data_IF_925295022004
#
_entry.id   IF_925295022004
#
_cell.length_a   1.000
_cell.length_b   1.000
_cell.length_c   1.000
_cell.angle_alpha   90.00
_cell.angle_beta   90.00
_cell.angle_gamma   90.00
#
_symmetry.space_group_name_H-M   'P 1'
#
loop_
_entity.id
_entity.type
_entity.pdbx_description
1 polymer ?
#
# COMPACT_ATOMS: atom_id res chain seq x y z
N UNK A 1 -7.68 -19.69 -4.87
CA UNK A 1 -7.09 -18.46 -4.98
C UNK A 1 -6.35 -18.66 -3.88
N UNK A 2 -5.38 -18.67 -4.00
CA UNK A 2 -3.81 -18.18 -2.91
C UNK A 2 -3.29 -16.63 -3.67
N UNK A 3 -3.35 -15.64 -2.71
CA UNK A 3 -2.73 -13.93 -3.03
C UNK A 3 -1.43 -14.24 -2.74
N UNK A 4 -0.75 -13.68 -3.39
CA UNK A 4 0.77 -13.10 -3.06
C UNK A 4 1.08 -12.94 -1.55
N UNK A 5 2.17 -12.37 -0.80
CA UNK A 5 1.93 -11.83 0.19
C UNK A 5 2.05 -10.25 0.11
N UNK A 6 1.17 -9.47 0.58
CA UNK A 6 0.79 -8.67 0.19
C UNK A 6 1.73 -7.19 0.41
N UNK A 7 3.02 -7.19 1.54
CA UNK A 7 3.87 -6.39 0.91
C UNK A 7 5.47 -6.89 0.59
N UNK A 8 5.68 -6.85 -0.90
CA UNK A 8 6.61 -7.27 -1.75
C UNK A 8 7.74 -6.68 -1.82
N UNK A 9 7.61 -5.59 -0.94
CA UNK A 9 9.33 -4.34 -0.76
C UNK A 9 10.07 -5.04 0.74
N UNK A 10 9.29 -5.87 1.47
CA UNK A 10 9.33 -6.51 2.90
C UNK A 10 9.07 -7.45 3.66
N UNK A 11 9.32 -8.46 2.37
CA UNK A 11 8.76 -9.72 2.88
C UNK A 11 9.17 -10.82 3.82
N UNK A 12 8.53 -11.64 4.59
CA UNK A 12 9.10 -12.67 5.73
C UNK A 12 8.54 -13.56 5.29
N UNK A 13 8.58 -15.13 5.99
CA UNK A 13 8.73 -16.21 5.72
C UNK A 13 7.64 -16.87 6.53
N UNK A 14 7.63 -15.82 7.70
CA UNK A 14 6.57 -16.25 8.60
C UNK A 14 5.08 -15.31 8.97
N UNK A 15 4.28 -15.52 7.99
CA UNK A 15 3.13 -15.26 7.60
C UNK A 15 2.15 -15.66 7.48
N UNK A 16 0.98 -15.33 7.88
CA UNK A 16 -0.32 -15.98 7.36
C UNK A 16 -1.56 -15.16 7.00
N UNK A 17 -2.14 -15.55 5.57
CA UNK A 17 -3.47 -15.02 5.21
C UNK A 17 -4.79 -14.81 5.77
N UNK A 18 -5.43 -14.14 6.04
CA UNK A 18 -6.97 -14.24 6.62
C UNK A 18 -8.03 -13.80 5.68
N UNK A 19 -7.56 -13.81 4.61
CA UNK A 19 -8.16 -13.96 3.27
C UNK A 19 -9.13 -15.44 3.33
N UNK A 20 -10.45 -14.88 2.54
CA UNK A 20 -11.12 -16.42 2.42
C UNK A 20 -12.50 -15.94 3.63
N UNK A 21 -13.45 -17.15 3.80
CA UNK A 21 -14.77 -16.08 4.28
C UNK A 21 -14.90 -16.19 5.84
N UNK A 22 -15.46 -14.84 6.55
CA UNK A 22 -15.78 -14.48 7.51
C UNK A 22 -17.65 -14.59 7.14
N UNK A 23 -17.65 -14.58 8.96
CA UNK A 23 -19.36 -14.22 9.10
C UNK A 23 -19.31 -12.54 9.10
N UNK A 24 -20.65 -12.11 8.44
CA UNK A 24 -21.14 -10.68 7.60
C UNK A 24 -22.50 -10.16 8.23
N UNK A 25 -22.64 -9.61 8.66
CA UNK A 25 -23.84 -8.39 8.68
C UNK A 25 -23.98 -7.02 8.49
N UNK A 26 -25.04 -6.54 7.70
CA UNK A 26 -25.65 -5.25 7.69
C UNK A 26 -25.40 -4.84 9.16
N UNK A 27 -25.58 -3.45 9.27
CA UNK A 27 -26.37 -2.93 10.66
C UNK A 27 -26.55 -1.43 10.16
N UNK A 28 -27.55 -1.34 9.19
CA UNK A 28 -28.24 -0.04 9.30
C UNK A 28 -28.90 0.68 10.18
N UNK A 29 -29.35 -0.13 11.03
CA UNK A 29 -30.17 0.18 12.16
C UNK A 29 -28.96 0.93 13.30
N UNK A 30 -27.71 0.52 13.30
CA UNK A 30 -26.70 1.10 14.39
C UNK A 30 -26.77 0.43 15.67
N UNK A 31 -27.99 -1.17 15.84
CA UNK A 31 -27.98 -1.37 16.94
C UNK A 31 -26.41 -2.00 17.75
N UNK A 32 -25.54 -2.62 17.14
CA UNK A 32 -24.41 -3.08 17.65
C UNK A 32 -22.95 -2.09 18.00
N UNK A 33 -22.78 -1.88 19.13
CA UNK A 33 -21.93 -1.21 19.58
C UNK A 33 -20.23 -1.96 19.45
N UNK A 34 -20.63 -2.81 19.52
CA UNK A 34 -19.58 -3.96 20.44
C UNK A 34 -19.78 -5.52 19.63
N UNK A 35 -18.53 -6.21 19.64
CA UNK A 35 -18.57 -7.40 18.90
C UNK A 35 -19.67 -8.08 19.53
N UNK A 36 -19.52 -8.27 20.92
CA UNK A 36 -20.76 -8.56 22.30
C UNK A 36 -22.19 -8.75 21.90
N UNK A 37 -22.30 -7.39 21.18
CA UNK A 37 -23.96 -7.24 20.99
C UNK A 37 -24.36 -7.96 20.09
N UNK A 38 -23.52 -8.56 18.75
CA UNK A 38 -24.12 -9.48 17.76
C UNK A 38 -24.29 -10.57 18.01
N UNK A 39 -25.57 -11.25 18.27
CA UNK A 39 -25.86 -12.75 18.71
C UNK A 39 -25.61 -13.61 17.66
N UNK A 40 -26.00 -13.20 16.16
CA UNK A 40 -26.20 -13.96 15.28
C UNK A 40 -25.70 -13.00 14.14
N UNK A 41 -24.91 -14.38 13.66
CA UNK A 41 -24.49 -13.61 12.21
C UNK A 41 -24.69 -14.53 10.95
N UNK A 42 -25.78 -13.26 10.18
CA UNK A 42 -26.99 -14.47 9.18
C UNK A 42 -26.35 -14.35 7.84
N UNK A 43 -24.98 -13.90 7.51
CA UNK A 43 -24.03 -14.07 6.40
C UNK A 43 -23.13 -14.41 6.80
N UNK A 44 -22.32 -14.14 4.98
CA UNK A 44 -20.88 -15.18 5.34
C UNK A 44 -20.31 -13.92 3.81
N UNK A 45 -18.95 -13.49 3.96
CA UNK A 45 -18.78 -12.74 2.99
C UNK A 45 -17.02 -13.24 2.85
N UNK A 46 -16.80 -13.49 1.71
CA UNK A 46 -15.33 -13.85 0.95
C UNK A 46 -14.36 -12.53 1.27
N UNK A 47 -13.51 -12.54 2.04
CA UNK A 47 -12.92 -11.43 2.15
C UNK A 47 -11.70 -11.78 0.79
N UNK A 48 -10.77 -10.57 0.12
CA UNK A 48 -10.84 -9.35 0.92
C UNK A 48 -12.00 -8.31 -0.50
N UNK A 49 -13.42 -9.24 -0.64
CA UNK A 49 -14.17 -8.67 -1.98
C UNK A 49 -15.25 -8.08 -0.97
N UNK A 50 -15.59 -6.75 -1.70
CA UNK A 50 -16.47 -6.03 -0.75
C UNK A 50 -18.33 -6.55 -0.83
N UNK A 51 -18.74 -6.05 -0.34
CA UNK A 51 -20.11 -6.64 0.02
C UNK A 51 -21.04 -6.84 -1.67
N UNK A 52 -20.63 -5.50 -1.96
CA UNK A 52 -21.46 -5.07 -3.36
C UNK A 52 -20.65 -6.07 -4.31
N UNK A 53 -19.65 -6.67 -4.29
CA UNK A 53 -19.01 -7.06 -5.32
C UNK A 53 -20.25 -9.18 -5.37
N UNK A 54 -20.18 -9.64 -6.98
CA UNK A 54 -20.73 -11.03 -6.62
C UNK A 54 -19.65 -11.76 -5.89
N UNK A 55 -17.75 -11.84 -6.47
CA UNK A 55 -17.17 -12.43 -5.76
C UNK A 55 -17.18 -12.35 -4.47
N UNK A 56 -17.68 -11.60 -3.73
CA UNK A 56 -17.89 -11.40 -1.88
C UNK A 56 -18.58 -12.99 -1.61
N UNK A 57 -19.87 -13.57 -2.59
CA UNK A 57 -20.85 -14.19 -2.57
C UNK A 57 -22.35 -13.67 -1.61
N UNK A 58 -22.48 -12.41 -2.04
CA UNK A 58 -23.12 -11.11 -1.31
C UNK A 58 -23.75 -10.55 -2.74
N UNK A 59 -22.68 -9.83 -3.25
CA UNK A 59 -23.43 -8.90 -4.39
C UNK A 59 -24.79 -7.78 -4.18
N UNK A 60 -24.70 -7.15 -3.10
CA UNK A 60 -25.67 -6.17 -2.40
C UNK A 60 -25.40 -4.81 -2.91
N UNK A 61 -25.32 -4.40 -4.02
CA UNK A 61 -25.00 -2.89 -4.22
C UNK A 61 -26.11 -1.71 -3.50
N UNK A 62 -27.02 -2.08 -2.74
CA UNK A 62 -27.51 -1.53 -1.29
C UNK A 62 -27.07 -0.23 -0.63
N UNK A 63 -27.53 0.42 -0.44
CA UNK A 63 -26.31 1.92 0.72
C UNK A 63 -26.36 1.10 2.06
N UNK A 64 -25.61 0.59 2.08
CA UNK A 64 -25.42 -0.10 3.51
C UNK A 64 -24.24 0.84 4.28
N UNK A 65 -24.88 1.65 5.37
CA UNK A 65 -23.51 2.61 6.40
C UNK A 65 -22.78 1.73 6.88
N UNK A 66 -23.23 0.82 7.48
CA UNK A 66 -23.15 0.07 8.66
C UNK A 66 -22.63 -0.96 8.39
N UNK A 67 -21.56 -1.85 8.43
CA UNK A 67 -21.18 -3.60 8.31
C UNK A 67 -20.23 -3.80 9.45
N UNK A 68 -20.01 -5.35 9.57
CA UNK A 68 -19.58 -6.40 10.52
C UNK A 68 -19.14 -7.14 9.93
N UNK A 69 -17.71 -7.64 10.43
CA UNK A 69 -17.00 -8.44 10.11
C UNK A 69 -16.74 -9.71 11.11
N UNK A 70 -16.39 -10.95 11.13
CA UNK A 70 -15.98 -11.57 12.07
C UNK A 70 -15.21 -13.01 11.25
N UNK A 71 -13.99 -13.14 11.96
CA UNK A 71 -12.95 -14.58 11.39
C UNK A 71 -12.78 -14.80 12.99
N UNK A 72 -12.69 -16.25 12.93
CA UNK A 72 -12.08 -17.02 13.84
C UNK A 72 -10.77 -17.93 13.04
N UNK A 73 -9.67 -17.68 13.85
CA UNK A 73 -8.36 -18.15 13.04
C UNK A 73 -8.03 -19.21 14.76
N UNK A 74 -6.59 -20.33 14.57
CA UNK A 74 -6.05 -20.12 15.14
C UNK A 74 -4.31 -20.12 15.45
N UNK A 75 -3.88 -19.47 16.43
CA UNK A 75 -3.04 -18.84 16.55
C UNK A 75 -2.25 -19.27 18.00
N UNK A 76 -1.32 -20.08 18.51
CA UNK A 76 -0.55 -20.28 19.82
C UNK A 76 0.29 -18.66 20.23
N UNK A 77 0.15 -18.18 21.55
CA UNK A 77 1.50 -17.53 21.82
C UNK A 77 2.69 -18.62 22.01
N UNK A 78 4.03 -18.30 21.82
CA UNK A 78 5.45 -18.58 21.57
C UNK A 78 6.22 -17.69 21.53
N UNK A 79 5.88 -16.41 22.22
CA UNK A 79 6.93 -15.62 22.47
C UNK A 79 7.26 -14.25 21.72
N UNK A 80 7.02 -14.36 20.88
CA UNK A 80 7.45 -13.40 19.33
C UNK A 80 5.93 -12.37 19.20
N UNK A 81 6.26 -11.72 18.95
CA UNK A 81 5.25 -10.52 18.12
C UNK A 81 3.89 -11.10 17.06
N UNK A 82 2.69 -10.70 17.16
CA UNK A 82 1.82 -10.93 16.47
C UNK A 82 1.56 -9.49 15.94
N UNK A 83 1.49 -9.34 14.64
CA UNK A 83 1.19 -8.04 13.39
C UNK A 83 -0.12 -8.48 13.20
N UNK A 84 -1.28 -7.80 13.28
CA UNK A 84 -1.96 -7.86 12.16
C UNK A 84 -1.98 -7.04 11.31
N UNK A 85 -2.44 -7.23 9.98
CA UNK A 85 -2.47 -6.26 9.02
C UNK A 85 -4.31 -5.91 8.12
N UNK A 86 -4.19 -4.62 7.84
CA UNK A 86 -5.25 -4.75 6.57
C UNK A 86 -4.57 -3.99 5.53
N UNK A 87 -5.12 -4.40 4.54
CA UNK A 87 -4.14 -3.62 3.13
C UNK A 87 -4.98 -2.65 2.87
N UNK A 88 -6.26 -2.65 2.94
CA UNK A 88 -7.35 -1.09 2.74
C UNK A 88 -8.59 -1.90 3.07
N UNK A 89 -9.18 -0.99 3.39
CA UNK A 89 -10.63 -0.86 4.42
C UNK A 89 -11.34 -0.07 4.12
N UNK A 90 -12.39 0.00 3.35
CA UNK A 90 -13.01 1.66 2.98
C UNK A 90 -14.89 1.44 3.95
N UNK A 91 -14.78 2.81 4.86
CA UNK A 91 -13.31 3.87 4.63
C UNK A 91 -13.16 3.93 6.59
N UNK A 92 -14.18 3.33 7.28
CA UNK A 92 -13.38 3.65 8.90
C UNK A 92 -13.68 2.77 9.44
N UNK A 93 -12.57 2.42 10.07
CA UNK A 93 -12.78 0.60 10.50
C UNK A 93 -12.47 0.88 12.55
N UNK A 94 -13.08 0.14 13.01
CA UNK A 94 -12.55 -0.51 14.37
C UNK A 94 -12.59 -1.98 14.15
N UNK A 95 -11.17 -2.65 15.25
CA UNK A 95 -10.85 -3.59 14.92
C UNK A 95 -11.04 -3.95 16.31
N UNK A 96 -11.67 -5.29 16.96
CA UNK A 96 -11.38 -6.00 17.85
C UNK A 96 -10.62 -7.51 18.11
N UNK A 97 -9.98 -7.47 18.72
CA UNK A 97 -9.14 -8.79 18.88
C UNK A 97 -9.73 -9.50 20.24
N UNK A 98 -10.33 -10.62 19.79
CA UNK A 98 -10.83 -11.16 21.35
C UNK A 98 -11.90 -10.45 22.47
N UNK A 99 -12.54 -10.09 21.65
CA UNK A 99 -13.33 -8.99 22.18
C UNK A 99 -12.72 -7.78 22.71
N UNK A 100 -11.75 -7.40 22.79
CA UNK A 100 -10.77 -5.96 23.09
C UNK A 100 -10.24 -5.23 21.68
N UNK A 101 -10.58 -4.02 22.20
CA UNK A 101 -10.82 -2.91 21.01
C UNK A 101 -9.29 -3.16 20.50
N UNK A 102 -8.61 -2.96 19.46
CA UNK A 102 -7.08 -2.95 18.79
C UNK A 102 -6.86 -1.78 18.30
N UNK A 103 -7.75 -1.53 17.14
CA UNK A 103 -7.32 -0.50 16.72
C UNK A 103 -8.28 0.49 15.67
N UNK A 104 -8.73 1.65 15.45
CA UNK A 104 -9.52 2.24 15.21
C UNK A 104 -8.78 3.14 13.94
N UNK A 105 -8.71 3.05 12.59
CA UNK A 105 -8.73 3.75 11.34
C UNK A 105 -9.70 4.51 10.26
N UNK A 106 -9.55 5.35 10.12
CA UNK A 106 -9.78 6.30 9.00
C UNK A 106 -9.16 6.58 7.57
N UNK A 107 -9.41 5.87 6.34
CA UNK A 107 -8.93 5.98 4.66
C UNK A 107 -9.28 4.86 4.49
N UNK A 108 -9.82 4.88 3.06
CA UNK A 108 -9.92 3.97 2.39
C UNK A 108 -9.58 3.40 1.45
N UNK A 109 -7.72 3.75 1.10
CA UNK A 109 -7.09 3.09 0.14
C UNK A 109 -5.66 2.84 0.82
N UNK A 110 -5.59 3.31 2.04
CA UNK A 110 -4.18 2.90 2.93
C UNK A 110 -4.04 1.70 3.87
N UNK A 111 -3.39 1.43 4.20
CA UNK A 111 -3.17 0.09 4.98
C UNK A 111 -3.27 0.34 6.42
N UNK A 112 -3.47 0.02 7.25
CA UNK A 112 -3.08 -0.10 8.66
C UNK A 112 -2.91 -1.24 9.17
N UNK A 113 -2.17 -1.32 10.54
CA UNK A 113 -1.72 -2.57 11.21
C UNK A 113 -2.13 -2.10 12.94
N UNK A 114 -1.63 -3.13 13.66
CA UNK A 114 -1.86 -3.33 14.93
C UNK A 114 -1.27 -4.53 15.86
N UNK A 115 0.14 -4.60 16.72
CA UNK A 115 0.14 -5.89 17.13
C UNK A 115 -0.50 -6.07 18.43
N UNK A 116 -1.38 -7.44 18.48
CA UNK A 116 -1.90 -7.88 18.97
C UNK A 116 -1.49 -9.17 19.80
N UNK A 117 -0.10 -8.72 20.06
CA UNK A 117 0.59 -9.83 20.86
C UNK A 117 0.18 -10.18 22.26
N UNK A 118 -0.14 -9.21 23.25
CA UNK A 118 -1.30 -9.05 24.35
C UNK A 118 -2.67 -9.24 24.40
N UNK A 119 -3.41 -9.25 23.27
CA UNK A 119 -5.21 -9.39 22.84
C UNK A 119 -4.74 -11.10 22.79
N UNK A 120 -3.75 -12.17 22.24
CA UNK A 120 -4.00 -13.48 22.06
C UNK A 120 -4.48 -14.11 23.61
N UNK A 121 -5.51 -15.27 22.97
CA UNK A 121 -6.29 -16.12 24.27
C UNK A 121 -5.10 -17.31 24.32
N UNK A 122 -5.12 -17.68 25.75
CA UNK A 122 -3.95 -18.81 25.74
C UNK A 122 -4.28 -20.30 25.20
N UNK A 123 -5.75 -20.91 24.89
CA UNK A 123 -6.16 -21.72 23.89
C UNK A 123 -5.55 -21.79 23.08
N UNK A 124 -5.11 -20.68 22.20
CA UNK A 124 -5.18 -20.78 20.64
C UNK A 124 -5.98 -20.38 19.65
N UNK A 125 -7.32 -20.38 19.71
CA UNK A 125 -8.81 -19.50 18.91
C UNK A 125 -8.80 -18.36 19.58
N UNK A 126 -8.04 -17.27 18.55
CA UNK A 126 -8.69 -16.45 18.17
C UNK A 126 -9.76 -15.87 17.36
N UNK A 127 -10.20 -14.71 17.94
CA UNK A 127 -11.08 -14.04 16.80
C UNK A 127 -10.98 -13.02 16.55
N UNK A 128 -11.21 -12.22 15.67
CA UNK A 128 -11.08 -10.92 15.04
C UNK A 128 -12.50 -10.54 14.34
N UNK A 129 -12.81 -9.37 15.25
CA UNK A 129 -14.09 -8.55 14.55
C UNK A 129 -13.57 -7.06 13.86
N UNK A 130 -14.27 -6.54 13.20
CA UNK A 130 -13.85 -5.12 12.33
C UNK A 130 -15.54 -4.67 12.03
N UNK A 131 -15.91 -3.56 12.62
CA UNK A 131 -16.83 -2.65 12.27
C UNK A 131 -16.81 -1.69 11.12
N UNK A 132 -16.99 -1.60 10.05
CA UNK A 132 -16.55 -0.72 8.89
C UNK A 132 -17.71 0.28 8.90
N UNK A 133 -17.63 1.34 9.26
CA UNK A 133 -18.35 2.45 8.77
C UNK A 133 -18.00 3.39 7.26
N UNK A 134 -19.15 3.28 6.51
CA UNK A 134 -19.14 4.33 5.10
C UNK A 134 -20.34 4.74 4.75
N UNK A 135 -20.58 6.16 5.37
CA UNK A 135 -21.68 6.85 5.02
C UNK A 135 -21.81 6.95 3.19
N UNK A 136 -22.60 6.58 2.53
CA UNK A 136 -22.81 6.83 1.16
C UNK A 136 -23.08 8.08 0.73
N UNK A 137 -23.60 9.37 1.43
CA UNK A 137 -23.73 10.63 1.42
C UNK A 137 -22.81 11.38 1.58
N UNK A 138 -21.51 10.72 2.45
CA UNK A 138 -20.46 11.85 2.69
C UNK A 138 -19.34 12.27 1.79
N UNK A 139 -20.04 13.13 0.92
CA UNK A 139 -18.70 13.58 0.18
C UNK A 139 -17.25 13.74 0.48
N UNK A 140 -17.10 14.02 1.41
CA UNK A 140 -15.59 14.82 2.22
C UNK A 140 -14.79 13.85 2.13
N UNK A 141 -15.07 12.42 1.81
CA UNK A 141 -13.95 11.43 1.92
C UNK A 141 -13.26 11.25 0.88
N UNK A 142 -12.17 10.49 0.58
CA UNK A 142 -11.54 10.69 -1.17
C UNK A 142 -12.07 9.03 -1.52
N UNK A 143 -12.80 9.38 -2.39
CA UNK A 143 -13.83 7.94 -2.56
C UNK A 143 -13.73 7.84 -4.70
N UNK A 144 -12.57 8.46 -4.74
CA UNK A 144 -11.99 8.35 -6.00
C UNK A 144 -13.11 8.82 -7.04
N UNK A 145 -13.95 7.14 -8.10
CA UNK A 145 -14.63 7.33 -9.13
C UNK A 145 -15.91 6.44 -8.58
N UNK A 146 -15.87 6.30 -7.30
CA UNK A 146 -17.41 5.61 -6.18
C UNK A 146 -18.60 6.44 -6.07
N UNK A 147 -19.60 5.96 -7.32
CA UNK A 147 -20.82 6.92 -7.32
C UNK A 147 -21.09 6.99 -6.04
N UNK A 148 -22.08 8.34 -5.55
CA UNK A 148 -23.14 8.42 -4.69
C UNK A 148 -24.27 8.36 -4.80
N UNK A 149 -24.67 7.83 -6.44
CA UNK A 149 -25.67 7.61 -6.15
C UNK A 149 -26.22 5.56 -5.99
N UNK A 150 -27.25 5.16 -5.63
CA UNK A 150 -27.60 3.61 -5.77
C UNK A 150 -27.46 2.97 -7.22
N UNK A 151 -27.12 3.38 -8.14
CA UNK A 151 -27.55 2.67 -9.53
C UNK A 151 -26.12 4.15 -10.39
N UNK A 152 -24.74 3.80 -10.37
CA UNK A 152 -23.86 4.29 -10.99
C UNK A 152 -24.07 5.05 -12.33
N UNK A 153 -23.50 6.09 -12.31
CA UNK A 153 -24.21 7.00 -13.45
C UNK A 153 -22.74 7.28 -14.00
N UNK A 154 -23.20 7.89 -15.65
CA UNK A 154 -21.94 8.50 -16.63
C UNK A 154 -20.52 8.16 -16.31
N UNK A 155 -19.85 8.84 -15.91
CA UNK A 155 -18.01 7.80 -15.39
C UNK A 155 -17.45 7.23 -14.43
N UNK A 156 -19.00 7.10 -13.35
CA UNK A 156 -18.89 6.56 -11.64
C UNK A 156 -19.33 4.96 -12.07
N UNK A 157 -18.71 4.28 -10.97
CA UNK A 157 -18.54 2.88 -10.79
C UNK A 157 -19.51 2.57 -9.20
N UNK A 158 -20.08 1.26 -9.42
CA UNK A 158 -20.14 1.01 -8.18
C UNK A 158 -19.51 1.33 -6.82
N UNK A 159 -20.22 1.95 -5.27
CA UNK A 159 -19.51 2.00 -4.53
C UNK A 159 -18.40 0.84 -4.14
N UNK A 160 -17.96 0.99 -2.93
CA UNK A 160 -16.92 -0.32 -2.30
C UNK A 160 -17.25 -0.05 -1.01
N UNK A 161 -17.02 -0.69 0.00
CA UNK A 161 -17.67 -1.05 1.22
C UNK A 161 -16.38 -1.65 2.18
N UNK A 162 -15.89 -1.31 2.84
CA UNK A 162 -15.40 -2.45 3.67
C UNK A 162 -14.18 -2.93 3.02
N UNK A 163 -13.72 -4.41 3.38
CA UNK A 163 -12.12 -4.85 2.99
C UNK A 163 -12.04 -4.87 1.51
N UNK A 164 -11.23 -4.22 1.17
CA UNK A 164 -11.39 -4.80 -0.49
C UNK A 164 -9.91 -4.69 -0.94
N UNK A 165 -8.75 -4.90 0.20
CA UNK A 165 -7.30 -5.78 0.03
C UNK A 165 -7.41 -7.04 1.32
N UNK A 166 -6.18 -7.71 0.92
CA UNK A 166 -5.74 -8.98 2.06
C UNK A 166 -5.57 -7.83 3.79
N UNK A 167 -5.94 -9.23 4.31
CA UNK A 167 -5.85 -9.53 5.42
C UNK A 167 -5.21 -10.56 5.97
N UNK A 168 -4.06 -9.97 6.70
CA UNK A 168 -2.97 -11.72 6.74
C UNK A 168 -2.58 -10.85 8.46
N UNK A 169 -1.36 -12.03 9.18
CA UNK A 169 -0.61 -11.82 10.33
C UNK A 169 0.47 -12.03 9.47
N UNK A 170 1.49 -11.52 10.48
CA UNK A 170 2.95 -11.58 10.49
C UNK A 170 3.34 -11.79 11.90
N UNK A 171 4.69 -12.74 12.37
CA UNK A 171 5.22 -13.19 13.66
C UNK A 171 6.67 -12.43 13.76
N UNK A 172 6.94 -11.50 13.96
CA UNK A 172 7.66 -11.02 14.30
C UNK A 172 8.81 -10.95 15.50
N UNK A 173 9.68 -10.87 15.53
CA UNK A 173 10.54 -10.87 16.72
C UNK A 173 10.44 -9.97 17.77
N UNK A 174 10.48 -9.70 19.08
CA UNK A 174 10.24 -8.49 19.75
C UNK A 174 10.69 -7.26 19.50
N UNK A 175 11.69 -7.46 18.92
CA UNK A 175 12.51 -6.23 18.26
C UNK A 175 12.43 -6.84 16.65
N UNK A 176 11.99 -5.67 16.08
CA UNK A 176 12.00 -6.00 14.28
C UNK A 176 11.65 -4.64 13.50
N UNK A 177 11.89 -4.93 12.34
CA UNK A 177 12.49 -3.71 11.16
C UNK A 177 10.73 -3.43 11.03
N UNK A 178 10.28 -2.43 11.30
CA UNK A 178 8.76 -2.14 11.04
C UNK A 178 8.29 -1.33 9.72
N UNK A 179 9.35 -0.56 9.09
CA UNK A 179 9.71 0.31 7.65
C UNK A 179 10.80 -0.16 7.45
N UNK A 180 10.56 -0.19 5.95
CA UNK A 180 12.26 0.58 5.10
C UNK A 180 11.75 1.23 4.02
N UNK A 181 12.52 2.22 3.49
CA UNK A 181 12.39 2.73 1.90
C UNK A 181 14.31 3.01 1.50
N UNK A 182 13.61 2.92 0.12
CA UNK A 182 14.82 2.71 -0.76
C UNK A 182 14.69 3.95 -1.36
N UNK A 183 15.90 4.60 -1.60
CA UNK A 183 16.11 5.98 -2.65
C UNK A 183 17.06 5.69 -3.50
N UNK A 184 17.10 5.54 -4.89
CA UNK A 184 17.84 5.60 -5.99
C UNK A 184 18.82 6.73 -6.14
N UNK A 185 20.09 6.67 -5.80
CA UNK A 185 21.01 7.74 -5.92
C UNK A 185 21.77 7.26 -7.36
N UNK A 186 20.84 7.68 -8.41
CA UNK A 186 21.71 7.39 -9.99
C UNK A 186 23.15 8.03 -10.59
N UNK A 187 23.32 9.33 -9.54
CA UNK A 187 24.71 9.84 -10.12
C UNK A 187 25.78 9.43 -9.39
N UNK A 188 25.59 8.73 -8.47
CA UNK A 188 26.71 7.79 -7.51
C UNK A 188 26.45 6.56 -7.60
N UNK A 189 25.60 5.85 -8.26
CA UNK A 189 25.68 4.42 -8.67
C UNK A 189 25.53 3.76 -7.18
N UNK A 190 24.86 4.52 -6.26
CA UNK A 190 24.23 4.32 -5.31
C UNK A 190 22.67 4.06 -4.18
N UNK A 191 22.83 3.46 -3.53
CA UNK A 191 21.09 3.55 -3.06
C UNK A 191 21.14 3.90 -1.87
N UNK A 192 20.10 5.08 -1.26
CA UNK A 192 19.96 5.15 0.40
C UNK A 192 18.87 3.90 0.55
N UNK A 193 19.19 3.49 2.18
CA UNK A 193 18.39 2.58 2.70
C UNK A 193 18.12 3.39 4.49
N UNK A 194 16.71 3.89 4.34
CA UNK A 194 15.89 4.45 5.50
C UNK A 194 15.49 2.44 6.53
N UNK A 195 15.43 2.66 7.61
CA UNK A 195 14.72 1.68 7.94
C UNK A 195 14.63 2.17 9.62
N UNK A 196 12.78 1.92 9.87
CA UNK A 196 12.62 2.17 11.27
C UNK A 196 12.41 0.73 11.77
N UNK A 197 12.94 0.61 13.15
CA UNK A 197 13.69 -0.48 14.13
C UNK A 197 12.49 -0.23 15.62
N UNK A 198 11.29 -0.65 15.18
CA UNK A 198 10.62 -0.84 16.30
C UNK A 198 10.44 -2.61 17.54
N UNK A 199 10.13 -1.97 18.63
CA UNK A 199 9.65 -2.96 19.56
C UNK A 199 10.67 -3.10 21.03
N UNK A 200 11.29 -4.11 21.60
CA UNK A 200 11.71 -4.06 22.91
C UNK A 200 13.42 -3.09 23.18
N UNK A 201 13.73 -2.94 23.29
CA UNK A 201 15.00 -1.42 24.11
C UNK A 201 16.00 -2.68 23.76
N UNK A 202 16.98 -2.97 23.04
CA UNK A 202 18.07 -3.73 22.76
C UNK A 202 19.52 -3.20 22.54
N UNK A 203 20.31 -3.00 23.14
CA UNK A 203 22.25 -2.77 23.34
C UNK A 203 22.10 -3.11 21.68
N UNK A 204 23.33 -2.95 21.39
CA UNK A 204 23.93 -3.53 20.04
C UNK A 204 23.25 -3.88 18.93
N UNK A 205 22.17 -3.33 18.57
CA UNK A 205 21.33 -3.52 17.45
C UNK A 205 22.34 -3.43 15.79
N UNK A 206 22.26 -3.81 15.26
CA UNK A 206 22.75 -3.50 14.11
C UNK A 206 21.90 -4.45 12.60
N UNK A 207 21.94 -3.40 11.21
CA UNK A 207 21.61 -3.93 10.31
C UNK A 207 22.29 -4.26 9.20
N UNK A 208 22.44 -5.76 8.35
CA UNK A 208 23.24 -5.95 7.78
C UNK A 208 22.38 -6.40 6.40
N UNK A 209 22.56 -5.78 5.48
CA UNK A 209 22.07 -5.62 4.35
C UNK A 209 23.36 -6.39 3.04
N UNK A 210 22.12 -7.03 2.23
CA UNK A 210 23.13 -7.52 1.03
C UNK A 210 22.40 -7.19 -0.25
N UNK A 211 23.05 -6.53 -1.58
CA UNK A 211 22.38 -6.33 -2.62
C UNK A 211 23.27 -6.70 -3.76
N UNK A 212 22.48 -7.70 -4.49
CA UNK A 212 22.69 -8.86 -5.90
C UNK A 212 21.87 -7.98 -6.84
N UNK A 213 22.57 -8.42 -8.26
CA UNK A 213 22.01 -8.83 -9.11
C UNK A 213 21.87 -9.85 -9.93
N UNK A 214 21.02 -11.27 -9.78
CA UNK A 214 21.44 -12.54 -9.94
C UNK A 214 21.92 -12.93 -8.90
N UNK A 215 23.49 -13.64 -9.42
CA UNK A 215 24.37 -14.23 -8.53
C UNK A 215 25.60 -13.24 -8.20
N UNK A 216 25.67 -11.91 -8.78
CA UNK A 216 26.55 -11.12 -8.96
C UNK A 216 26.01 -10.19 -7.40
N UNK A 217 27.32 -10.15 -6.51
CA UNK A 217 26.98 -9.00 -5.22
C UNK A 217 27.44 -8.13 -5.61
N UNK A 218 26.44 -6.96 -5.15
CA UNK A 218 26.97 -5.43 -5.44
C UNK A 218 27.36 -4.81 -4.36
N UNK A 219 26.40 -5.62 -3.47
CA UNK A 219 27.01 -4.69 -1.58
C UNK A 219 26.58 -5.32 -0.90
N UNK A 220 28.03 -4.95 0.13
CA UNK A 220 27.44 -6.23 1.58
C UNK A 220 27.78 -5.11 2.67
N UNK A 221 26.83 -4.52 4.05
CA UNK A 221 27.96 -3.70 4.60
C UNK A 221 26.62 -3.94 5.81
N UNK A 222 27.13 -3.77 7.11
CA UNK A 222 26.45 -3.75 8.55
C UNK A 222 26.66 -2.35 9.25
N UNK A 223 25.69 -1.99 9.46
CA UNK A 223 24.89 -0.72 10.01
C UNK A 223 24.97 -0.69 11.68
N UNK A 224 25.16 0.43 12.08
CA UNK A 224 24.70 0.28 14.23
C UNK A 224 23.29 0.85 13.68
N UNK A 225 22.24 0.88 14.63
CA UNK A 225 21.02 0.95 15.01
C UNK A 225 20.79 2.10 15.92
N UNK A 226 20.72 3.66 15.53
CA UNK A 226 20.78 4.69 16.23
C UNK A 226 19.78 5.35 17.11
N UNK A 227 18.72 5.03 17.93
CA UNK A 227 17.53 5.61 18.17
C UNK A 227 17.01 5.15 17.54
N UNK A 228 16.81 3.66 17.15
CA UNK A 228 15.49 2.76 16.13
C UNK A 228 16.06 3.06 14.86
N UNK A 229 16.59 3.98 14.24
CA UNK A 229 16.47 4.38 12.98
C UNK A 229 18.47 3.58 12.30
N UNK A 230 18.10 3.36 10.98
CA UNK A 230 19.18 3.67 10.31
C UNK A 230 18.97 4.49 8.68
N UNK A 231 19.62 5.20 8.64
CA UNK A 231 19.76 6.36 7.33
C UNK A 231 20.98 6.15 7.10
N UNK A 232 21.27 5.63 5.37
CA UNK A 232 22.68 5.22 4.67
C UNK A 232 22.64 4.83 3.77
N UNK A 233 24.01 5.78 2.80
CA UNK A 233 24.28 5.65 1.47
C UNK A 233 24.76 4.74 1.60
N UNK A 234 24.46 3.30 0.39
CA UNK A 234 25.47 2.26 -0.10
C UNK A 234 25.52 2.58 -1.10
N UNK A 235 26.91 2.57 -1.22
CA UNK A 235 27.28 2.34 -3.06
C UNK A 235 27.30 1.16 -3.30
N UNK A 236 27.08 0.99 -4.67
CA UNK A 236 27.16 -0.08 -5.16
C UNK A 236 28.35 -0.68 -5.82
N UNK A 237 29.35 -1.56 -5.42
CA UNK A 237 30.54 -1.94 -6.24
C UNK A 237 30.45 -2.87 -7.17
N UNK A 238 30.72 -2.25 -8.05
CA UNK A 238 31.01 -2.48 -9.76
C UNK A 238 32.56 -2.24 -10.10
N UNK A 239 33.40 -3.65 -9.57
CA UNK A 239 34.70 -3.42 -10.38
C UNK A 239 34.45 -3.04 -11.84
N UNK A 240 33.87 -3.31 -12.96
CA UNK A 240 33.11 -2.90 -14.08
C UNK A 240 33.79 -1.75 -14.68
N UNK A 241 33.65 -1.31 -15.75
CA UNK A 241 34.17 -0.24 -16.78
C UNK A 241 32.42 0.62 -16.78
N UNK A 242 32.78 1.99 -16.91
CA UNK A 242 31.48 2.53 -17.40
C UNK A 242 29.96 1.55 -17.99
N UNK A 243 30.37 0.94 -19.01
CA UNK A 243 29.60 0.37 -19.36
C UNK A 243 28.45 -0.76 -18.84
N UNK A 244 28.83 -1.01 -17.47
CA UNK A 244 28.27 -2.53 -17.30
C UNK A 244 27.33 -1.94 -16.11
N UNK A 245 27.30 -0.53 -15.60
CA UNK A 245 26.68 0.41 -14.66
C UNK A 245 25.27 0.72 -15.64
N UNK A 246 25.57 1.27 -16.95
CA UNK A 246 23.60 0.98 -17.56
C UNK A 246 22.82 -0.32 -17.34
N UNK A 247 23.55 -1.21 -16.92
CA UNK A 247 22.57 -2.83 -16.94
C UNK A 247 21.90 -2.44 -15.81
N UNK A 248 22.11 -2.18 -14.99
CA UNK A 248 21.73 -1.60 -13.24
C UNK A 248 20.64 -0.38 -13.45
N UNK A 249 20.92 -0.04 -14.59
CA UNK A 249 19.69 0.87 -14.34
C UNK A 249 18.22 0.37 -14.84
N UNK A 250 17.36 0.67 -14.35
CA UNK A 250 15.88 0.05 -14.50
C UNK A 250 15.05 1.13 -15.48
N UNK A 251 14.37 0.23 -16.28
CA UNK A 251 13.61 1.08 -17.35
C UNK A 251 12.63 0.12 -17.89
N UNK A 252 11.49 0.42 -18.85
CA UNK A 252 10.21 0.03 -18.96
C UNK A 252 10.97 -1.29 -19.81
N UNK A 253 11.87 -1.03 -20.78
CA UNK A 253 12.62 -1.95 -21.59
C UNK A 253 14.03 -3.58 -20.95
N UNK A 254 14.35 -2.47 -19.94
CA UNK A 254 14.95 -3.34 -19.04
C UNK A 254 14.26 -3.29 -17.80
N UNK A 255 13.70 -3.98 -17.22
CA UNK A 255 13.10 -4.14 -15.57
C UNK A 255 14.04 -4.18 -14.73
N UNK A 256 15.55 -3.64 -14.61
CA UNK A 256 16.48 -4.50 -14.04
C UNK A 256 16.47 -4.33 -12.60
N UNK A 257 16.21 -5.29 -11.09
CA UNK A 257 15.65 -5.29 -9.71
C UNK A 257 16.72 -5.46 -9.34
N UNK A 258 17.16 -5.20 -8.48
CA UNK A 258 18.21 -5.54 -7.46
C UNK A 258 17.61 -6.04 -6.03
N UNK A 259 17.79 -7.35 -5.71
CA UNK A 259 17.72 -8.14 -4.75
C UNK A 259 18.40 -7.98 -3.63
N UNK A 260 17.94 -7.55 -2.35
CA UNK A 260 18.42 -7.35 -0.91
C UNK A 260 17.43 -8.26 -0.16
N UNK A 261 18.21 -8.73 0.77
CA UNK A 261 18.39 -9.62 1.90
C UNK A 261 18.56 -8.59 3.52
N UNK A 262 18.05 -8.34 3.98
CA UNK A 262 18.17 -7.78 5.31
C UNK A 262 18.13 -7.82 6.70
N UNK A 263 19.08 -8.24 7.33
CA UNK A 263 18.73 -8.92 8.76
C UNK A 263 19.48 -7.60 9.65
N UNK A 264 18.26 -7.75 11.17
CA UNK A 264 18.82 -7.03 11.99
C UNK A 264 19.38 -8.08 13.29
N UNK A 265 20.44 -7.85 13.57
CA UNK A 265 20.95 -8.38 14.32
C UNK A 265 21.14 -7.45 15.89
N UNK A 266 21.35 -8.60 16.61
CA UNK A 266 21.50 -8.07 18.12
C UNK A 266 22.97 -8.99 18.60
N UNK A 267 24.18 -7.85 19.00
CA UNK A 267 25.45 -8.63 18.54
C UNK A 267 25.59 -8.95 17.64
N UNK A 268 25.59 -10.92 17.26
CA UNK A 268 25.76 -11.49 15.92
C UNK A 268 24.89 -12.44 16.03
N UNK A 269 23.70 -12.65 16.67
CA UNK A 269 22.92 -13.51 16.54
C UNK A 269 21.11 -12.68 15.42
N UNK A 270 21.00 -13.23 14.31
CA UNK A 270 20.09 -12.76 13.78
C UNK A 270 18.54 -12.44 14.53
N UNK A 271 17.66 -11.58 14.87
CA UNK A 271 16.82 -11.59 15.37
C UNK A 271 15.96 -11.23 14.59
N UNK A 272 15.42 -10.54 13.65
CA UNK A 272 14.91 -10.58 12.23
C UNK A 272 15.06 -10.53 10.90
N UNK A 273 14.77 -10.81 9.64
CA UNK A 273 15.42 -11.26 8.25
C UNK A 273 13.91 -11.09 7.37
N UNK A 274 14.13 -10.33 6.39
CA UNK A 274 13.42 -9.89 5.05
C UNK A 274 14.01 -10.18 4.08
N UNK A 275 13.22 -10.14 2.94
CA UNK A 275 13.36 -9.88 1.85
C UNK A 275 13.12 -9.09 0.93
N UNK A 276 13.89 -8.17 0.16
CA UNK A 276 13.42 -6.84 -0.30
C UNK A 276 13.90 -7.00 -1.98
N UNK A 277 13.57 -5.67 -2.58
CA UNK A 277 14.32 -5.24 -3.90
C UNK A 277 14.08 -3.83 -3.66
N UNK A 278 14.86 -3.76 -4.90
CA UNK A 278 15.03 -2.12 -5.44
C UNK A 278 15.52 -1.89 -6.49
N UNK A 279 15.44 -0.59 -7.26
CA UNK A 279 16.20 -0.19 -8.17
C UNK A 279 16.81 0.88 -8.68
N UNK A 280 17.88 1.06 -9.18
CA UNK A 280 18.83 2.48 -9.92
C UNK A 280 17.79 2.71 -11.13
N UNK A 281 16.80 4.11 -10.67
CA UNK A 281 16.20 4.75 -11.42
C UNK A 281 15.95 6.61 -11.33
N UNK A 282 16.64 7.54 -11.96
CA UNK A 282 16.27 8.69 -11.87
C UNK A 282 15.15 8.84 -12.51
N UNK A 283 14.33 9.77 -12.51
CA UNK A 283 13.12 10.76 -13.16
C UNK A 283 13.29 12.64 -12.60
N UNK A 284 13.32 13.32 -13.97
CA UNK A 284 12.81 14.20 -14.01
C UNK A 284 12.44 15.22 -14.95
N UNK A 285 11.76 16.55 -14.61
CA UNK A 285 11.38 16.90 -15.77
C UNK A 285 12.77 18.67 -15.97
N UNK A 286 12.99 18.25 -17.73
CA UNK A 286 14.22 19.19 -17.78
C UNK A 286 13.66 19.75 -19.25
N UNK A 287 13.12 21.16 -18.67
CA UNK A 287 12.85 21.90 -19.92
C UNK A 287 11.29 21.84 -19.68
N UNK A 288 10.93 21.40 -21.24
CA UNK A 288 10.21 20.74 -21.73
C UNK A 288 9.62 18.89 -21.59
N UNK A 289 10.88 18.34 -21.43
CA UNK A 289 10.93 16.98 -21.55
C UNK A 289 11.06 15.90 -20.10
N UNK A 290 10.22 15.12 -20.30
CA UNK A 290 10.04 13.99 -19.42
C UNK A 290 11.71 12.92 -19.50
N UNK A 291 12.28 13.09 -18.24
CA UNK A 291 14.04 12.20 -18.69
C UNK A 291 13.41 10.97 -17.59
N UNK A 292 13.88 10.05 -18.15
CA UNK A 292 14.33 8.96 -17.86
C UNK A 292 15.53 8.27 -17.61
N UNK A 293 16.71 8.46 -16.68
CA UNK A 293 17.96 8.19 -16.39
C UNK A 293 18.84 8.92 -17.09
N UNK A 294 18.58 10.19 -17.14
CA UNK A 294 19.25 11.30 -17.62
C UNK A 294 19.01 10.91 -19.24
N UNK A 295 18.06 10.77 -19.86
CA UNK A 295 17.47 10.36 -21.04
C UNK A 295 16.27 11.14 -21.51
N UNK A 296 15.70 11.86 -22.32
CA UNK A 296 14.57 11.86 -23.15
C UNK A 296 13.93 10.83 -23.06
N UNK A 297 12.67 10.43 -22.80
CA UNK A 297 11.83 9.31 -22.64
C UNK A 297 10.33 9.96 -23.28
N UNK A 298 9.85 9.34 -23.84
CA UNK A 298 8.03 9.62 -24.94
C UNK A 298 7.41 8.69 -24.09
N UNK A 299 6.77 9.21 -23.35
CA UNK A 299 6.17 8.16 -22.21
C UNK A 299 4.42 8.39 -22.93
N UNK A 300 3.84 6.25 -23.55
CA UNK A 300 2.86 6.22 -24.14
C UNK A 300 2.41 5.74 -22.62
N UNK A 301 1.43 6.61 -22.49
CA UNK A 301 0.12 6.10 -20.75
C UNK A 301 -1.01 5.68 -21.36
N UNK A 302 -1.78 4.88 -20.78
CA UNK A 302 -2.95 4.52 -20.84
C UNK A 302 -3.85 4.90 -19.68
N UNK A 303 -4.90 5.58 -19.42
CA UNK A 303 -5.65 5.66 -18.54
C UNK A 303 -6.19 4.48 -17.91
N UNK A 304 -5.67 3.85 -16.51
CA UNK A 304 -5.90 2.65 -15.87
C UNK A 304 -6.84 3.28 -14.34
N UNK A 305 -8.51 2.70 -14.09
CA UNK A 305 -9.28 3.05 -13.46
C UNK A 305 -8.91 2.16 -12.15
N UNK A 306 -8.64 1.10 -12.71
CA UNK A 306 -8.38 -0.19 -11.72
C UNK A 306 -10.01 -0.92 -11.18
N UNK A 307 -11.00 -1.21 -11.55
CA UNK A 307 -12.12 -1.35 -11.41
C UNK A 307 -11.92 -2.69 -12.11
N UNK A 308 -13.01 -4.16 -11.61
CA UNK A 308 -13.13 -5.21 -12.41
C UNK A 308 -14.65 -5.45 -12.34
N UNK A 309 -14.99 -6.15 -13.37
CA UNK A 309 -16.13 -6.67 -13.42
C UNK A 309 -16.99 -7.51 -12.25
N UNK A 310 -16.64 -8.54 -11.69
CA UNK A 310 -17.19 -9.33 -10.68
C UNK A 310 -16.90 -8.73 -9.59
N UNK A 311 -15.23 -7.68 -9.44
CA UNK A 311 -14.44 -7.33 -7.89
C UNK A 311 -14.86 -5.93 -7.88
N UNK A 312 -15.36 -5.35 -8.36
CA UNK A 312 -15.33 -3.92 -8.50
C UNK A 312 -14.05 -3.73 -8.14
N UNK A 313 -13.73 -2.72 -7.00
CA UNK A 313 -12.39 -2.19 -6.66
C UNK A 313 -11.12 -3.00 -6.14
N UNK A 314 -11.86 -4.12 -5.94
CA UNK A 314 -10.89 -5.02 -5.22
C UNK A 314 -9.92 -6.17 -6.91
N UNK A 315 -9.30 -6.18 -6.35
CA UNK A 315 -8.60 -6.97 -7.43
C UNK A 315 -8.85 -8.77 -7.62
N UNK A 316 -9.28 -9.54 -8.52
CA UNK A 316 -9.82 -10.96 -8.40
C UNK A 316 -8.54 -11.58 -8.02
N UNK A 317 -7.31 -11.55 -8.43
CA UNK A 317 -5.97 -12.36 -7.89
C UNK A 317 -4.84 -11.34 -8.41
N UNK A 318 -3.43 -12.44 -7.83
CA UNK A 318 -2.23 -11.78 -8.16
C UNK A 318 -1.89 -12.03 -9.49
N UNK A 319 -2.55 -12.85 -10.52
CA UNK A 319 -2.42 -13.29 -11.91
C UNK A 319 -2.93 -12.24 -12.52
N UNK A 320 -4.40 -11.64 -11.99
CA UNK A 320 -5.59 -10.49 -13.07
C UNK A 320 -4.27 -9.24 -13.19
N UNK A 321 -3.59 -8.54 -11.85
CA UNK A 321 -3.10 -7.94 -11.62
C UNK A 321 -1.99 -7.94 -12.41
N UNK A 322 -1.05 -8.85 -12.52
CA UNK A 322 0.27 -9.14 -13.61
C UNK A 322 -0.46 -9.37 -14.82
N UNK A 323 -1.58 -9.66 -15.05
CA UNK A 323 -2.52 -9.57 -16.59
C UNK A 323 -2.79 -8.40 -17.22
N UNK A 324 -2.88 -7.74 -16.25
CA UNK A 324 -3.40 -6.36 -16.61
C UNK A 324 -2.04 -5.55 -16.89
N UNK A 325 -0.67 -5.53 -16.22
CA UNK A 325 0.24 -4.89 -16.96
C UNK A 325 1.11 -5.93 -17.83
N UNK A 326 0.76 -6.92 -18.02
CA UNK A 326 1.01 -7.92 -19.62
C UNK A 326 0.48 -7.09 -20.56
N UNK A 327 -1.25 -6.52 -20.08
CA UNK A 327 -2.10 -6.64 -21.34
C UNK A 327 -1.84 -4.34 -21.62
N UNK A 328 -1.29 -3.47 -21.06
CA UNK A 328 -1.10 -2.48 -21.21
C UNK A 328 0.26 -2.71 -22.19
N UNK A 329 0.89 -3.62 -21.67
CA UNK A 329 2.32 -3.49 -22.54
C UNK A 329 2.11 -4.32 -24.04
N UNK A 330 1.66 -5.03 -24.19
CA UNK A 330 1.06 -6.13 -25.57
C UNK A 330 0.10 -4.28 -26.40
N UNK A 331 -0.22 -3.87 -25.66
CA UNK A 331 -1.18 -3.06 -26.53
C UNK A 331 -0.13 -1.76 -26.70
N UNK A 332 1.35 -1.84 -26.14
CA UNK A 332 2.37 -0.40 -26.72
C UNK A 332 2.68 0.21 -25.88
N UNK A 333 2.27 -0.04 -24.85
CA UNK A 333 1.76 1.26 -24.00
C UNK A 333 3.42 0.78 -22.66
N UNK A 334 3.71 2.14 -22.44
CA UNK A 334 5.09 2.08 -21.47
C UNK A 334 4.52 2.15 -20.26
N UNK A 335 3.29 3.06 -19.81
CA UNK A 335 2.93 3.43 -18.76
C UNK A 335 1.21 3.27 -18.60
N UNK A 336 1.21 3.21 -16.91
CA UNK A 336 -0.23 3.68 -16.81
C UNK A 336 -0.43 4.89 -15.72
N UNK A 337 -1.52 5.64 -16.05
CA UNK A 337 -2.24 6.28 -14.69
C UNK A 337 -3.32 5.52 -14.39
N UNK A 338 -3.30 5.23 -13.01
CA UNK A 338 -3.63 4.83 -12.30
C UNK A 338 -4.64 6.14 -11.23
N UNK A 339 -5.97 5.92 -12.19
CA UNK A 339 -7.07 6.98 -11.91
C UNK A 339 -7.66 7.09 -10.98
N UNK A 340 -7.62 7.85 -9.94
CA UNK A 340 -8.35 7.94 -8.59
C UNK A 340 -8.56 6.55 -8.43
N UNK A 341 -7.29 6.53 -7.84
CA UNK A 341 -7.10 4.65 -6.99
C UNK A 341 -5.82 4.59 -6.55
N UNK A 342 -5.33 4.63 -5.44
CA UNK A 342 -4.18 4.52 -4.46
C UNK A 342 -4.73 2.42 -4.86
N UNK A 343 -3.29 1.82 -5.63
CA UNK A 343 -3.90 0.45 -6.44
C UNK A 343 -2.77 -0.50 -5.19
N UNK A 344 -3.63 -1.73 -5.37
CA UNK A 344 -2.80 -2.61 -4.46
C UNK A 344 -1.17 -2.99 -4.58
N UNK A 345 -0.66 -2.89 -3.36
CA UNK A 345 0.82 -3.20 -3.58
C UNK A 345 1.74 -4.02 -4.50
N UNK A 346 0.72 -5.02 -5.28
CA UNK A 346 1.31 -6.08 -5.59
C UNK A 346 1.00 -6.02 -7.38
N UNK A 347 0.22 -4.97 -7.71
CA UNK A 347 0.40 -4.06 -9.31
C UNK A 347 1.58 -3.65 -9.34
N UNK A 348 2.03 -2.80 -8.68
CA UNK A 348 2.81 -1.99 -8.30
C UNK A 348 4.41 -3.13 -8.77
N UNK A 349 4.77 -4.16 -7.76
CA UNK A 349 5.74 -5.07 -7.76
C UNK A 349 5.44 -5.25 -9.12
N UNK A 350 4.21 -5.92 -9.73
CA UNK A 350 4.13 -6.76 -10.99
C UNK A 350 4.59 -5.64 -12.21
N UNK A 351 4.36 -3.94 -12.21
CA UNK A 351 4.56 -3.19 -12.86
C UNK A 351 6.05 -2.96 -13.04
N UNK A 352 6.63 -3.07 -11.48
CA UNK A 352 8.43 -3.04 -10.73
C UNK A 352 9.16 -4.22 -11.86
N UNK A 353 8.46 -5.49 -12.27
CA UNK A 353 9.36 -6.69 -12.43
C UNK A 353 8.44 -6.83 -14.20
N UNK A 354 8.11 -6.08 -14.33
CA UNK A 354 7.56 -6.16 -16.10
C UNK A 354 7.60 -5.09 -16.56
N UNK A 355 8.41 -3.69 -16.11
CA UNK A 355 8.47 -2.85 -16.67
C UNK A 355 7.83 -1.50 -17.00
N UNK A 356 6.63 -1.57 -15.89
CA UNK A 356 5.47 -0.59 -16.63
C UNK A 356 5.41 0.90 -15.56
N UNK A 357 5.80 1.65 -16.49
CA UNK A 357 5.53 2.90 -15.50
C UNK A 357 4.45 3.42 -15.09
N UNK A 358 4.32 4.20 -13.85
CA UNK A 358 3.08 4.04 -13.15
C UNK A 358 3.18 6.11 -12.92
N UNK A 359 2.06 6.85 -13.02
CA UNK A 359 1.38 7.55 -12.49
C UNK A 359 0.27 7.20 -11.26
N UNK A 360 0.58 7.41 -10.09
CA UNK A 360 0.09 7.38 -8.73
C UNK A 360 -1.08 8.08 -8.90
N UNK A 361 -2.04 8.20 -8.53
CA UNK A 361 -2.98 9.49 -8.05
C UNK A 361 -4.27 9.17 -7.14
N UNK A 362 -4.08 10.54 -5.86
CA UNK A 362 -4.89 10.04 -5.19
C UNK A 362 -6.56 10.36 -5.28
N UNK A 363 -7.13 9.68 -5.25
CA UNK A 363 -8.62 9.72 -4.91
C UNK A 363 -8.59 10.88 -4.60
N UNK A 364 -10.13 11.65 -5.36
CA UNK A 364 -10.77 12.71 -5.26
C UNK A 364 -11.42 13.12 -4.24
N UNK A 365 -11.74 13.75 -3.16
CA UNK A 365 -13.08 14.04 -2.56
C UNK A 365 -13.89 14.91 -3.24
N UNK A 366 -15.43 14.76 -3.09
CA UNK A 366 -16.42 15.85 -3.68
C UNK A 366 -16.18 16.79 -3.36
N UNK A 367 -16.23 17.39 -1.98
CA UNK A 367 -16.91 18.46 -1.34
C UNK A 367 -15.20 18.95 -0.75
N UNK A 368 -15.06 19.98 -0.97
CA UNK A 368 -14.09 21.32 -0.37
C UNK A 368 -14.88 21.93 1.11
N UNK A 369 -13.93 20.75 2.15
CA UNK A 369 -13.93 21.07 3.92
C UNK A 369 -12.97 20.80 4.42
N UNK A 370 -12.95 21.36 5.28
CA UNK A 370 -11.61 20.89 6.53
C UNK A 370 -11.36 19.74 6.11
N UNK A 371 -12.57 18.56 7.13
CA UNK A 371 -12.93 17.33 6.91
C UNK A 371 -12.01 16.71 5.74
N UNK A 372 -12.28 17.17 4.24
CA UNK A 372 -12.10 16.84 3.35
C UNK A 372 -10.41 16.65 3.34
N UNK A 373 -9.81 18.14 3.13
CA UNK A 373 -8.40 18.43 3.37
C UNK A 373 -7.54 17.01 4.45
N UNK A 374 -8.52 17.92 5.54
CA UNK A 374 -7.49 16.42 6.69
C UNK A 374 -7.11 15.25 6.35
N UNK A 375 -8.75 14.17 5.68
CA UNK A 375 -8.68 13.33 4.93
C UNK A 375 -7.56 12.88 3.94
N UNK A 376 -7.64 13.73 3.03
CA UNK A 376 -6.61 14.04 1.78
C UNK A 376 -5.33 13.58 1.98
N UNK A 377 -4.81 15.16 3.13
CA UNK A 377 -3.30 14.85 3.60
C UNK A 377 -2.70 14.17 4.14
N UNK A 378 -3.52 13.19 5.32
CA UNK A 378 -3.40 11.99 5.64
C UNK A 378 -3.46 10.77 4.79
N UNK A 379 -4.38 10.40 4.04
CA UNK A 379 -4.37 9.29 2.78
C UNK A 379 -3.13 9.32 2.35
N UNK A 380 -2.72 10.37 1.40
CA UNK A 380 -1.90 10.96 0.71
C UNK A 380 -0.72 10.88 1.12
N UNK A 381 -0.29 11.22 1.95
CA UNK A 381 0.89 10.94 3.28
C UNK A 381 1.34 9.55 3.38
N UNK A 382 0.57 9.10 3.92
CA UNK A 382 0.56 7.26 3.96
C UNK A 382 0.62 6.39 2.26
N UNK A 383 -0.14 7.11 0.88
CA UNK A 383 0.18 6.56 0.23
C UNK A 383 1.88 6.30 -0.38
N UNK A 384 2.49 7.82 -0.55
CA UNK A 384 3.42 7.71 -1.03
C UNK A 384 4.33 7.21 0.44
N UNK A 385 4.15 7.04 1.58
CA UNK A 385 5.18 6.57 2.32
C UNK A 385 5.04 4.75 1.88
N UNK A 386 3.83 4.39 1.66
CA UNK A 386 3.87 2.93 1.46
C UNK A 386 4.67 2.62 -0.06
N UNK A 387 4.57 3.44 -1.22
CA UNK A 387 5.01 3.06 -2.22
C UNK A 387 6.06 3.91 -3.05
N UNK A 388 6.87 4.37 -2.12
CA UNK A 388 7.88 5.42 -2.33
C UNK A 388 9.24 4.84 -3.34
N UNK A 389 9.29 3.21 -2.51
CA UNK A 389 10.53 2.47 -3.10
C UNK A 389 10.12 1.74 -4.22
N UNK A 390 8.90 2.00 -4.55
CA UNK A 390 8.62 1.23 -6.49
C UNK A 390 9.27 2.02 -7.16
N UNK A 391 10.03 1.60 -8.54
CA UNK A 391 10.98 2.18 -9.36
C UNK A 391 9.88 2.30 -10.36
N UNK A 392 8.90 1.61 -10.69
CA UNK A 392 7.84 1.70 -11.35
C UNK A 392 6.89 3.33 -11.39
N UNK A 393 6.94 3.77 -10.20
CA UNK A 393 6.20 4.56 -9.55
C UNK A 393 6.78 6.32 -9.96
N UNK A 394 6.45 7.05 -11.39
CA UNK A 394 7.41 8.03 -11.69
C UNK A 394 6.78 9.39 -11.87
N UNK A 395 5.44 9.51 -11.10
CA UNK A 395 4.79 10.85 -10.65
C UNK A 395 3.66 10.40 -10.13
N UNK A 396 3.72 11.70 -8.97
CA UNK A 396 2.54 11.81 -8.38
C UNK A 396 1.80 12.66 -8.44
N UNK A 397 0.30 12.31 -8.13
CA UNK A 397 -0.69 13.20 -8.44
C UNK A 397 -1.64 13.58 -7.39
N UNK A 398 -1.47 14.37 -6.73
CA UNK A 398 -2.30 14.88 -5.49
C UNK A 398 -4.10 15.20 -6.43
N UNK A 399 -4.16 15.29 -7.43
CA UNK A 399 -5.65 16.23 -7.74
C UNK A 399 -5.70 16.04 -9.13
N UNK A 400 -6.77 15.03 -9.43
CA UNK A 400 -7.45 14.60 -10.85
C UNK A 400 -8.03 16.23 -11.22
N UNK A 401 -7.87 17.03 -12.54
CA UNK A 401 -8.11 18.22 -12.56
C UNK A 401 -8.57 19.21 -11.16
N UNK A 402 -10.03 19.71 -11.39
CA UNK A 402 -10.58 20.06 -10.25
C UNK A 402 -11.33 19.82 -9.26
N UNK A 403 -11.43 18.38 -8.98
CA UNK A 403 -12.35 17.23 -7.88
C UNK A 403 -11.65 17.45 -6.69
N UNK A 404 -12.84 18.28 -5.96
CA UNK A 404 -12.77 18.96 -4.65
C UNK A 404 -12.23 19.93 -4.26
N UNK A 405 -11.76 20.50 -5.54
CA UNK A 405 -11.51 22.47 -5.06
C UNK A 405 -12.21 22.98 -6.85
N UNK A 406 -13.16 22.75 -6.82
CA UNK A 406 -14.30 23.05 -7.80
C UNK A 406 -14.19 25.08 -8.57
N UNK A 407 -13.51 25.68 -7.14
CA UNK A 407 -14.08 26.85 -7.53
C UNK A 407 -12.27 27.61 -7.23
N UNK A 408 -11.65 27.15 -8.23
CA UNK A 408 -9.83 27.47 -7.86
C UNK A 408 -9.35 28.85 -8.47
N UNK A 409 -10.56 29.46 -9.37
CA UNK A 409 -10.80 30.49 -9.83
C UNK A 409 -11.13 31.63 -9.06
N UNK A 410 -11.55 31.46 -8.58
CA UNK A 410 -12.88 32.45 -7.62
C UNK A 410 -11.85 32.34 -6.02
N UNK A 411 -11.79 31.15 -5.27
CA UNK A 411 -11.25 30.69 -3.88
C UNK A 411 -10.23 30.60 -3.70
N UNK A 412 -9.74 31.21 -2.99
CA UNK A 412 -8.19 31.65 -2.49
C UNK A 412 -7.68 30.47 -1.98
N UNK A 413 -8.84 29.81 -0.87
CA UNK A 413 -7.76 28.95 -0.08
C UNK A 413 -7.94 27.23 -0.92
N UNK A 414 -8.70 27.38 -1.78
CA UNK A 414 -8.66 26.12 -2.52
C UNK A 414 -7.43 26.18 -3.14
N UNK A 415 -6.82 27.03 -4.09
CA UNK A 415 -5.35 27.79 -4.47
C UNK A 415 -4.61 27.23 -3.66
N UNK A 416 -4.37 27.41 -2.07
CA UNK A 416 -4.06 27.55 -0.87
C UNK A 416 -3.36 25.82 -1.29
N UNK A 417 -4.69 25.10 -0.78
CA UNK A 417 -5.09 23.34 -0.27
C UNK A 417 -4.06 22.86 -1.66
N UNK A 418 -4.12 23.19 -2.81
CA UNK A 418 -3.42 22.45 -3.89
C UNK A 418 -1.85 22.55 -3.79
N UNK A 419 -1.77 24.21 -3.39
CA UNK A 419 -0.31 24.55 -3.30
C UNK A 419 0.63 23.58 -2.10
N UNK A 420 -0.19 23.48 -0.58
CA UNK A 420 0.32 22.72 0.29
C UNK A 420 -0.03 21.33 -0.10
N UNK A 421 -0.63 20.77 -0.63
CA UNK A 421 -0.42 19.19 -1.06
C UNK A 421 0.59 18.76 -2.23
N UNK A 422 1.10 19.83 -3.00
CA UNK A 422 2.31 20.12 -3.89
C UNK A 422 3.33 20.28 -3.14
N UNK A 423 3.42 20.65 -2.16
CA UNK A 423 4.73 20.95 -1.22
C UNK A 423 4.74 19.69 -0.26
N UNK A 424 3.64 19.12 0.19
CA UNK A 424 3.70 18.19 0.89
C UNK A 424 4.06 17.16 -0.09
N UNK A 425 3.77 16.84 -0.84
CA UNK A 425 4.56 15.95 -1.87
C UNK A 425 5.63 15.79 -2.27
N UNK A 426 6.22 17.01 -2.54
CA UNK A 426 7.67 17.75 -2.79
C UNK A 426 8.86 17.58 -1.26
N UNK A 427 8.01 17.88 -0.16
CA UNK A 427 8.70 17.15 1.07
C UNK A 427 8.60 16.21 1.34
N UNK A 428 8.09 14.75 1.20
CA UNK A 428 8.06 13.47 0.91
C UNK A 428 8.61 12.37 0.00
N UNK A 429 8.76 12.82 -1.36
CA UNK A 429 9.46 12.54 -2.08
C UNK A 429 9.89 14.06 -3.18
N UNK A 430 11.18 14.42 -3.14
CA UNK A 430 12.01 14.85 -4.16
C UNK A 430 12.28 14.23 -5.04
N UNK A 431 12.48 13.18 -5.56
CA UNK A 431 12.67 12.16 -6.51
C UNK A 431 12.46 12.20 -7.77
N UNK A 432 10.97 12.47 -7.57
CA UNK A 432 9.97 12.03 -8.73
C UNK A 432 9.47 13.91 -8.81
N UNK A 433 8.87 14.04 -10.46
CA UNK A 433 8.05 14.97 -10.37
C UNK A 433 6.73 15.33 -9.66
#
# INVERSE_FOLDING_TARGET
MQFAYPRPQLQRPDWRSLNGIWRFTFDDERRYSVPADIQEWPLEIKVPFPPESEASGIGDQGFHALCWYEREFELKSDGQRVILHFGAVDYAARVWVNGHLAVTHEGGHTPFKVDITGLLKPDGVQTVTLRVEDDPHDLTKPRGKQDWQLEPHGIWYPRTTGIWQSVWLERVSRTYVDKIRWTPHVEGFALGFEARIVGDAAEDLSVDIVIRIGDRLLARDRYLVIDGEVDRIIVLSDPGIDDFRNELLWSPERPTLLDARVRLLQGDEVIDEFVSYTALRSVHILRDRFMLNGRPYMLRMVLDQGYWPDTLLAAPSDEALKKDVELAKTMGFNGVRKHQKIEDPRYLYWADRLGLLVWEEMPSAYRFTRTAIKRTVKEWGEAIERDFSHPCVIVWVPFNESWGVPDLTAIRVQRHAVEALYHLTKTLDATRP
#
